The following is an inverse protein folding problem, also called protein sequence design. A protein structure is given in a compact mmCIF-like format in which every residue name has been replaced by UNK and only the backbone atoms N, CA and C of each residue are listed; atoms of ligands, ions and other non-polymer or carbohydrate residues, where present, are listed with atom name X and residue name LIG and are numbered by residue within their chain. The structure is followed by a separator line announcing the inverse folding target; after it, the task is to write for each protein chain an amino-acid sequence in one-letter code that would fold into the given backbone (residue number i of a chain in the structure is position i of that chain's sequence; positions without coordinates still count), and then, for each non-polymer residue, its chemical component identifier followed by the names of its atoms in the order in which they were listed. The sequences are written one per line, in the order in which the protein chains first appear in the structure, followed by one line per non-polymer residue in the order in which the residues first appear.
data_IF_971443232291
#
_entry.id   IF_971443232291
#
_cell.length_a   1.000
_cell.length_b   1.000
_cell.length_c   1.000
_cell.angle_alpha   90.00
_cell.angle_beta   90.00
_cell.angle_gamma   90.00
#
_symmetry.space_group_name_H-M   'P 1'
#
loop_
_entity.id
_entity.type
_entity.pdbx_description
1 polymer ?
#
# COMPACT_ATOMS: atom_id res chain seq x y z
N UNK A 1 -11.52 3.02 12.63
CA UNK A 1 -12.53 3.26 11.57
C UNK A 1 -13.50 2.78 12.57
N UNK A 2 -14.52 3.33 12.62
CA UNK A 2 -15.54 3.35 13.14
C UNK A 2 -17.10 2.92 12.22
N UNK A 3 -16.14 2.18 10.88
CA UNK A 3 -17.28 1.67 10.29
C UNK A 3 -17.91 0.52 10.84
N UNK A 4 -19.18 0.26 10.40
CA UNK A 4 -19.74 -1.17 10.82
C UNK A 4 -19.49 -1.50 9.71
N UNK A 5 -18.85 -3.03 10.16
CA UNK A 5 -18.09 -3.82 8.77
C UNK A 5 -19.18 -4.80 9.09
N UNK A 6 -19.65 -5.62 7.73
CA UNK A 6 -20.94 -6.57 8.00
C UNK A 6 -19.81 -7.94 7.45
N UNK A 7 -18.37 -7.55 6.95
CA UNK A 7 -17.81 -8.63 6.90
C UNK A 7 -16.61 -8.62 6.76
N UNK A 8 -16.02 -9.60 7.95
CA UNK A 8 -14.70 -9.52 8.21
C UNK A 8 -13.97 -10.67 8.01
N UNK A 9 -13.26 -11.24 7.25
CA UNK A 9 -12.75 -12.57 6.77
C UNK A 9 -10.83 -12.41 7.18
N UNK A 10 -10.66 -13.23 7.16
CA UNK A 10 -9.37 -13.70 7.88
C UNK A 10 -8.34 -14.28 6.78
N UNK A 11 -8.80 -14.56 5.80
CA UNK A 11 -8.04 -15.52 4.60
C UNK A 11 -8.70 -14.75 3.27
N UNK A 12 -9.40 -15.76 2.25
CA UNK A 12 -9.85 -14.90 0.86
C UNK A 12 -11.39 -14.99 0.84
N UNK A 13 -11.79 -13.49 -0.19
CA UNK A 13 -13.06 -13.71 -0.94
C UNK A 13 -13.02 -14.17 -1.92
N UNK A 14 -13.57 -15.53 -2.07
CA UNK A 14 -13.53 -16.41 -3.79
C UNK A 14 -14.96 -15.75 -4.41
N UNK A 15 -15.06 -15.43 -5.70
CA UNK A 15 -15.70 -15.21 -6.19
C UNK A 15 -15.88 -15.79 -7.44
N UNK A 16 -17.16 -16.75 -7.71
CA UNK A 16 -16.98 -17.31 -9.19
C UNK A 16 -17.94 -16.29 -10.22
N UNK A 17 -18.54 -15.41 -10.05
CA UNK A 17 -18.84 -14.29 -11.23
C UNK A 17 -18.65 -13.44 -11.00
N UNK A 18 -18.83 -12.12 -9.97
CA UNK A 18 -18.33 -11.43 -10.20
C UNK A 18 -18.73 -10.49 -7.87
N UNK A 19 -17.40 -9.56 -7.74
CA UNK A 19 -17.30 -8.91 -6.87
C UNK A 19 -18.52 -7.45 -6.90
N UNK A 20 -19.53 -7.12 -6.97
CA UNK A 20 -19.95 -5.99 -6.98
C UNK A 20 -20.26 -4.53 -6.42
N UNK A 21 -19.50 -3.45 -6.57
CA UNK A 21 -19.51 -2.30 -5.56
C UNK A 21 -20.69 -1.59 -6.88
N UNK A 22 -21.83 -0.91 -5.50
CA UNK A 22 -22.88 0.27 -6.48
C UNK A 22 -22.01 1.60 -6.51
N UNK A 23 -21.83 2.26 -7.83
CA UNK A 23 -21.22 3.25 -7.89
C UNK A 23 -21.44 4.50 -8.69
N UNK A 24 -23.28 4.36 -8.96
CA UNK A 24 -24.18 5.20 -9.50
C UNK A 24 -23.92 6.71 -9.10
N UNK A 25 -24.38 7.14 -9.99
CA UNK A 25 -23.88 8.82 -9.91
C UNK A 25 -25.05 9.47 -8.78
N UNK A 26 -26.24 8.72 -8.82
CA UNK A 26 -27.29 9.34 -8.49
C UNK A 26 -27.12 9.24 -6.46
N UNK A 27 -25.94 8.15 -6.06
CA UNK A 27 -25.46 8.09 -4.70
C UNK A 27 -24.23 9.17 -4.54
N UNK A 28 -23.97 9.84 -5.31
CA UNK A 28 -22.70 10.62 -5.11
C UNK A 28 -22.93 12.10 -5.25
N UNK A 29 -22.09 13.04 -4.61
CA UNK A 29 -22.30 14.29 -4.89
C UNK A 29 -21.37 14.81 -5.69
N UNK A 30 -21.26 14.80 -6.58
CA UNK A 30 -19.36 15.26 -7.50
C UNK A 30 -19.12 16.48 -6.96
N UNK A 31 -18.00 16.75 -6.72
CA UNK A 31 -17.03 17.93 -6.58
C UNK A 31 -16.23 18.59 -7.34
N UNK A 32 -16.01 19.58 -7.75
CA UNK A 32 -15.44 20.43 -8.63
C UNK A 32 -13.89 20.16 -8.64
N UNK A 33 -13.13 19.98 -7.58
CA UNK A 33 -12.24 19.64 -7.43
C UNK A 33 -11.35 18.75 -8.15
N UNK A 34 -10.12 19.51 -7.99
CA UNK A 34 -9.53 18.54 -9.15
C UNK A 34 -8.33 17.59 -8.19
N UNK A 35 -8.32 16.31 -8.86
CA UNK A 35 -7.48 15.34 -8.26
C UNK A 35 -5.66 15.66 -8.01
N UNK A 36 -5.30 15.31 -6.98
CA UNK A 36 -3.89 16.14 -6.58
C UNK A 36 -3.27 15.26 -6.88
N UNK A 37 -2.58 14.73 -7.91
CA UNK A 37 -1.88 13.84 -8.53
C UNK A 37 -0.59 13.78 -8.02
N UNK A 38 0.41 15.01 -6.61
CA UNK A 38 1.09 15.09 -6.17
C UNK A 38 1.74 13.70 -5.51
N UNK A 39 -0.28 13.32 -4.99
CA UNK A 39 -0.27 11.97 -4.44
C UNK A 39 0.94 10.53 -4.66
N UNK A 40 0.84 10.65 -5.84
CA UNK A 40 1.16 9.76 -6.87
C UNK A 40 2.98 9.61 -6.67
N UNK A 41 3.53 10.82 -7.21
CA UNK A 41 4.84 11.16 -6.81
C UNK A 41 5.56 10.48 -5.99
N UNK A 42 5.02 10.51 -4.48
CA UNK A 42 5.49 10.18 -3.37
C UNK A 42 5.08 8.99 -2.62
N UNK A 43 4.46 8.06 -3.32
CA UNK A 43 3.99 6.97 -3.07
C UNK A 43 4.53 5.56 -3.64
N UNK A 44 5.22 4.82 -2.94
CA UNK A 44 6.11 4.29 -4.06
C UNK A 44 5.47 2.73 -3.34
N UNK A 45 5.42 1.53 -4.56
CA UNK A 45 5.08 0.23 -4.23
C UNK A 45 6.98 -0.54 -3.82
N UNK A 46 6.36 -1.43 -2.47
CA UNK A 46 7.73 -2.34 -2.48
C UNK A 46 7.66 -3.91 -2.41
N UNK A 47 8.37 -4.30 -3.14
CA UNK A 47 8.75 -5.92 -2.55
C UNK A 47 8.69 -6.38 -1.39
N UNK A 48 7.59 -6.74 -0.85
CA UNK A 48 8.00 -7.33 0.65
C UNK A 48 7.60 -8.98 0.61
N UNK A 49 7.79 -9.50 2.33
CA UNK A 49 7.54 -10.76 2.69
C UNK A 49 6.49 -10.48 3.55
N UNK A 50 5.67 -11.43 4.53
CA UNK A 50 4.72 -11.18 5.70
C UNK A 50 5.81 -11.74 6.85
N UNK A 51 5.76 -11.01 7.69
CA UNK A 51 6.30 -11.44 8.81
C UNK A 51 6.14 -12.78 9.44
N UNK A 52 4.83 -12.75 9.21
CA UNK A 52 3.95 -14.54 9.37
C UNK A 52 4.09 -15.20 8.19
N UNK A 53 5.76 -15.76 7.51
CA UNK A 53 5.96 -16.15 7.09
C UNK A 53 5.55 -17.48 7.02
N UNK A 54 5.07 -18.29 7.55
CA UNK A 54 4.14 -19.55 7.92
C UNK A 54 2.94 -19.87 7.05
N UNK A 55 2.51 -18.34 7.32
CA UNK A 55 0.85 -18.62 6.55
C UNK A 55 1.18 -17.64 5.14
N UNK A 56 2.49 -16.78 5.26
CA UNK A 56 1.98 -16.09 3.64
C UNK A 56 3.66 -16.07 3.51
N UNK A 57 4.25 -17.17 3.28
CA UNK A 57 5.84 -17.42 2.42
C UNK A 57 5.69 -16.44 1.51
N UNK A 58 5.05 -16.51 0.84
CA UNK A 58 5.42 -15.30 -0.83
C UNK A 58 5.90 -14.11 -0.63
N UNK A 59 6.75 -14.17 -1.69
CA UNK A 59 6.82 -11.88 -1.67
C UNK A 59 5.43 -11.79 -2.16
N UNK A 60 5.38 -10.43 -2.44
CA UNK A 60 4.19 -9.68 -2.89
C UNK A 60 4.67 -8.25 -2.89
N UNK A 61 3.92 -7.49 -3.83
CA UNK A 61 4.24 -6.02 -4.31
C UNK A 61 2.88 -5.40 -3.97
N UNK A 62 3.31 -4.29 -3.33
CA UNK A 62 1.94 -3.56 -2.79
C UNK A 62 2.73 -2.68 -2.03
N UNK A 63 1.86 -1.52 -1.25
CA UNK A 63 1.99 -0.47 -0.55
C UNK A 63 2.53 -0.50 0.81
N UNK A 64 2.97 0.39 1.41
CA UNK A 64 3.18 0.13 3.31
C UNK A 64 2.49 1.50 3.14
N UNK A 65 1.61 0.99 4.19
CA UNK A 65 0.06 2.13 4.42
C UNK A 65 0.44 3.32 5.28
N UNK A 66 1.58 3.40 6.43
CA UNK A 66 2.37 4.44 6.60
C UNK A 66 2.62 5.31 5.44
N UNK A 67 3.88 4.58 4.55
CA UNK A 67 4.31 5.82 3.51
C UNK A 67 2.67 6.15 2.96
N UNK A 68 2.19 5.44 2.39
CA UNK A 68 0.50 6.35 1.87
C UNK A 68 -0.16 7.31 2.80
N UNK A 69 -0.01 6.71 4.02
CA UNK A 69 -0.76 7.70 5.04
C UNK A 69 -0.05 9.21 4.97
N UNK A 70 1.25 9.23 4.94
CA UNK A 70 2.31 10.15 4.74
C UNK A 70 1.65 11.49 3.51
N UNK A 71 1.64 11.02 2.41
CA UNK A 71 1.30 11.44 1.02
C UNK A 71 -0.13 11.54 0.56
N UNK A 72 -1.15 10.47 1.02
CA UNK A 72 -2.78 10.45 0.95
C UNK A 72 -3.22 9.73 2.54
N UNK A 73 -3.54 10.34 3.38
CA UNK A 73 -3.64 10.21 4.36
C UNK A 73 -5.61 9.90 4.40
N UNK A 74 -6.14 9.97 3.15
CA UNK A 74 -7.72 9.68 2.54
C UNK A 74 -7.79 8.17 2.41
N UNK A 75 -6.58 7.30 1.65
CA UNK A 75 -6.69 6.52 1.30
C UNK A 75 -6.08 5.29 2.01
N UNK A 76 -6.05 5.83 3.83
CA UNK A 76 -5.77 4.90 5.02
C UNK A 76 -6.43 5.13 5.80
N UNK A 77 -7.19 4.07 6.65
CA UNK A 77 -7.56 4.10 7.78
C UNK A 77 -6.82 3.49 9.17
N UNK A 78 -6.99 3.98 10.53
CA UNK A 78 -6.52 4.17 11.43
C UNK A 78 -7.20 2.97 12.25
N UNK A 79 -6.89 2.11 13.24
CA UNK A 79 -7.51 1.21 14.02
C UNK A 79 -6.68 0.40 14.92
N UNK A 80 -7.37 -0.34 16.09
CA UNK A 80 -6.87 -1.53 16.83
C UNK A 80 -6.66 -2.73 16.13
N UNK A 81 -5.45 -3.48 15.88
CA UNK A 81 -5.23 -4.90 14.87
C UNK A 81 -3.58 -5.13 15.80
N UNK A 82 -3.59 -6.66 15.56
CA UNK A 82 -2.66 -7.37 15.81
C UNK A 82 -1.60 -7.70 15.15
N UNK A 83 -0.16 -7.58 15.61
CA UNK A 83 1.25 -7.47 14.62
C UNK A 83 1.59 -8.60 15.28
N UNK A 84 2.29 -9.43 14.17
CA UNK A 84 3.09 -10.76 14.48
C UNK A 84 4.24 -10.32 14.66
N UNK A 85 4.48 -9.85 15.76
CA UNK A 85 6.09 -9.22 16.58
C UNK A 85 6.67 -10.17 17.11
N UNK A 86 5.86 -10.81 18.24
CA UNK A 86 6.47 -11.94 19.16
C UNK A 86 6.52 -13.35 18.04
N UNK A 87 5.77 -14.03 17.89
CA UNK A 87 5.84 -15.06 16.78
C UNK A 87 6.02 -16.37 17.63
N UNK A 88 5.72 -16.88 18.60
CA UNK A 88 6.60 -18.06 19.34
C UNK A 88 5.77 -18.82 20.44
N UNK A 89 6.32 -20.31 20.30
CA UNK A 89 5.72 -20.87 21.43
C UNK A 89 6.51 -20.96 22.71
N UNK A 90 5.52 -20.65 23.97
CA UNK A 90 5.88 -20.18 25.00
C UNK A 90 5.41 -21.35 26.10
N UNK A 91 6.30 -22.01 27.00
CA UNK A 91 6.45 -22.76 27.96
C UNK A 91 5.23 -22.46 28.79
N UNK A 92 4.09 -22.87 29.52
CA UNK A 92 3.24 -22.55 30.73
C UNK A 92 3.65 -23.02 31.31
N UNK A 93 4.29 -22.12 32.72
CA UNK A 93 4.58 -22.41 33.88
C UNK A 93 4.02 -22.43 35.21
N UNK A 94 2.59 -22.06 35.04
CA UNK A 94 1.60 -22.30 36.02
C UNK A 94 0.52 -21.97 34.96
N UNK A 95 -0.09 -23.12 35.52
CA UNK A 95 -1.83 -23.05 34.51
C UNK A 95 -3.23 -23.00 36.12
N UNK A 96 -3.85 -22.01 36.27
CA UNK A 96 -4.87 -22.49 37.56
C UNK A 96 -6.30 -22.24 36.35
N UNK A 97 -7.38 -22.65 36.76
CA UNK A 97 -9.03 -22.28 36.08
C UNK A 97 -9.03 -21.18 35.06
N UNK A 98 -8.57 -19.86 35.49
CA UNK A 98 -9.06 -18.57 34.62
C UNK A 98 -7.51 -18.24 34.46
N UNK A 99 -6.39 -18.09 34.99
CA UNK A 99 -5.08 -17.82 34.67
C UNK A 99 -3.86 -18.78 34.50
N UNK A 100 -2.89 -18.15 32.67
CA UNK A 100 -1.73 -18.44 32.42
C UNK A 100 -0.68 -17.63 33.25
N UNK A 101 0.76 -18.49 33.78
CA UNK A 101 1.85 -17.87 33.80
C UNK A 101 2.32 -17.91 32.92
N UNK A 102 3.70 -17.48 32.38
CA UNK A 102 5.12 -17.59 31.29
C UNK A 102 5.62 -16.79 31.52
N UNK A 103 6.94 -16.84 30.85
CA UNK A 103 8.53 -16.05 30.98
C UNK A 103 7.47 -14.67 30.14
N UNK A 104 8.18 -13.69 30.75
CA UNK A 104 8.40 -12.02 30.26
C UNK A 104 9.73 -12.57 29.14
N UNK A 105 9.92 -12.49 28.07
CA UNK A 105 11.00 -12.72 27.29
C UNK A 105 10.82 -11.53 26.20
N UNK A 106 9.40 -10.87 26.24
CA UNK A 106 9.28 -10.47 24.77
C UNK A 106 8.53 -8.71 25.68
N UNK A 107 9.10 -8.51 26.83
CA UNK A 107 9.33 -6.92 27.42
C UNK A 107 7.64 -6.70 27.29
N UNK A 108 6.50 -7.46 27.70
CA UNK A 108 5.37 -6.95 28.06
C UNK A 108 5.01 -6.60 29.09
N UNK A 109 3.93 -5.72 29.14
CA UNK A 109 3.61 -5.01 30.30
C UNK A 109 2.42 -5.51 30.73
N UNK A 110 2.20 -4.76 31.86
CA UNK A 110 0.86 -4.87 32.45
C UNK A 110 -0.19 -3.74 31.64
N UNK A 111 -1.70 -4.34 30.86
CA UNK A 111 -2.37 -3.89 30.03
C UNK A 111 -2.64 -4.28 28.59
N UNK A 112 -1.41 -4.91 28.57
CA UNK A 112 -0.94 -5.10 27.07
C UNK A 112 -2.10 -6.16 26.59
N UNK A 113 -2.73 -6.34 25.37
CA UNK A 113 -3.48 -7.19 25.22
C UNK A 113 -2.71 -7.98 23.79
N UNK A 114 -2.59 -8.84 23.85
CA UNK A 114 -2.19 -10.21 23.24
C UNK A 114 -2.55 -11.54 22.44
N UNK A 115 -2.40 -11.49 21.24
CA UNK A 115 -3.38 -12.74 20.84
C UNK A 115 -2.71 -14.06 20.86
N UNK A 116 -3.25 -14.38 21.67
CA UNK A 116 -2.30 -15.92 21.89
C UNK A 116 -3.22 -17.72 21.00
N UNK A 117 -2.70 -18.50 20.83
CA UNK A 117 -3.30 -19.49 19.89
C UNK A 117 -2.57 -20.43 20.87
N UNK A 118 -3.72 -21.77 20.42
CA UNK A 118 -3.23 -23.22 20.30
C UNK A 118 -1.71 -23.65 19.71
N UNK A 119 -1.49 -23.48 18.79
CA UNK A 119 -0.34 -23.96 18.26
C UNK A 119 0.30 -22.72 16.90
N UNK A 120 1.00 -22.95 16.33
CA UNK A 120 1.16 -22.11 15.25
C UNK A 120 -0.18 -22.00 13.91
N UNK A 121 -0.49 -22.99 14.02
CA UNK A 121 -1.90 -23.43 12.83
C UNK A 121 -2.94 -22.95 13.14
N UNK A 122 -3.56 -22.52 14.59
CA UNK A 122 -4.67 -22.29 15.14
C UNK A 122 -4.90 -20.89 14.59
N UNK A 123 -5.81 -20.74 13.55
CA UNK A 123 -6.27 -19.46 13.27
C UNK A 123 -7.48 -19.13 13.73
N UNK A 124 -7.92 -19.66 15.06
CA UNK A 124 -9.08 -18.82 15.87
C UNK A 124 -8.46 -18.18 17.11
N UNK A 125 -7.17 -18.31 17.43
CA UNK A 125 -6.63 -17.85 18.16
C UNK A 125 -7.44 -16.20 19.37
N UNK A 126 -6.95 -16.54 20.45
CA UNK A 126 -7.85 -15.16 21.63
C UNK A 126 -7.34 -14.20 21.79
N UNK A 127 -7.87 -13.33 21.76
CA UNK A 127 -7.16 -12.09 22.53
C UNK A 127 -7.36 -12.06 24.26
N UNK A 128 -5.92 -11.84 24.86
CA UNK A 128 -6.47 -11.66 25.99
C UNK A 128 -4.98 -10.29 26.57
N UNK A 129 -5.49 -9.94 27.90
CA UNK A 129 -5.07 -8.71 28.58
C UNK A 129 -3.79 -9.72 29.52
N UNK A 130 -2.59 -8.79 29.75
CA UNK A 130 -2.01 -9.10 30.40
C UNK A 130 -2.27 -8.46 31.93
N UNK A 131 -2.47 -9.31 32.78
CA UNK A 131 -2.77 -8.32 33.64
C UNK A 131 -1.88 -8.19 34.65
N UNK A 132 -1.04 -9.09 34.99
CA UNK A 132 0.44 -9.08 35.95
C UNK A 132 1.87 -9.00 34.66
N UNK A 133 2.85 -8.41 35.15
CA UNK A 133 3.63 -8.57 34.36
C UNK A 133 5.26 -7.65 35.07
N UNK A 134 6.48 -8.33 35.23
CA UNK A 134 7.74 -8.41 35.75
C UNK A 134 8.49 -8.47 35.03
N UNK A 135 9.96 -8.39 35.07
CA UNK A 135 10.84 -8.67 34.48
C UNK A 135 11.04 -10.28 34.24
N UNK A 136 10.57 -10.93 34.65
CA UNK A 136 10.48 -12.64 34.59
C UNK A 136 9.13 -12.89 33.99
N UNK A 137 8.24 -13.00 34.51
CA UNK A 137 6.90 -13.38 34.14
C UNK A 137 5.76 -12.22 33.82
N UNK A 138 4.76 -12.75 33.05
CA UNK A 138 3.27 -12.00 32.81
C UNK A 138 2.86 -12.92 33.46
N UNK A 139 1.48 -12.77 33.68
CA UNK A 139 0.05 -13.44 33.86
C UNK A 139 -1.16 -12.35 33.14
N UNK A 140 -2.07 -13.74 32.59
CA UNK A 140 -3.22 -13.53 31.65
C UNK A 140 -4.20 -14.27 32.05
N UNK A 141 -5.38 -13.71 31.78
CA UNK A 141 -6.40 -14.50 31.76
C UNK A 141 -6.97 -15.16 30.65
N UNK A 142 -7.11 -16.33 31.00
CA UNK A 142 -8.03 -17.41 29.99
C UNK A 142 -9.08 -17.81 29.46
N UNK A 143 -10.19 -17.66 29.10
CA UNK A 143 -11.45 -18.06 29.24
C UNK A 143 -11.02 -19.90 28.65
N UNK A 144 -11.66 -20.95 29.94
CA UNK A 144 -11.65 -22.09 29.65
C UNK A 144 -11.06 -22.90 28.38
N UNK A 145 -10.22 -22.61 27.63
CA UNK A 145 -10.21 -22.96 26.23
C UNK A 145 -9.17 -24.18 26.26
N UNK A 146 -9.68 -25.86 26.63
CA UNK A 146 -9.26 -27.07 26.76
C UNK A 146 -7.97 -27.02 26.20
N UNK A 147 -8.45 -26.68 24.87
CA UNK A 147 -7.49 -27.43 23.97
C UNK A 147 -5.66 -26.64 24.00
N UNK A 148 -5.63 -25.51 24.94
CA UNK A 148 -4.14 -25.03 25.33
C UNK A 148 -3.96 -26.23 26.38
N UNK A 149 -2.65 -26.41 26.36
CA UNK A 149 -1.85 -28.29 27.04
C UNK A 149 -1.01 -26.96 27.78
N UNK A 150 0.59 -27.61 27.65
CA UNK A 150 1.96 -27.32 28.04
C UNK A 150 2.17 -26.03 27.38
N UNK A 151 1.86 -25.62 26.34
CA UNK A 151 2.38 -24.66 25.25
C UNK A 151 1.36 -23.75 24.93
N UNK A 152 1.73 -22.33 24.48
CA UNK A 152 1.06 -21.94 23.91
C UNK A 152 1.84 -21.18 22.52
N UNK A 153 0.84 -20.65 22.00
CA UNK A 153 1.99 -19.61 21.14
C UNK A 153 1.44 -18.28 20.63
N UNK A 154 2.24 -17.46 21.41
CA UNK A 154 2.22 -15.93 21.41
C UNK A 154 1.85 -15.29 19.89
N UNK A 155 0.89 -14.77 19.34
CA UNK A 155 1.28 -14.03 18.14
C UNK A 155 1.77 -12.59 18.04
N UNK A 156 1.64 -11.85 19.06
CA UNK A 156 1.86 -10.76 19.10
C UNK A 156 0.92 -9.86 19.58
N UNK A 157 1.24 -8.28 19.54
CA UNK A 157 0.48 -7.94 20.25
C UNK A 157 -0.30 -6.74 19.72
N UNK A 158 -1.75 -6.21 20.30
CA UNK A 158 -2.36 -5.33 19.61
C UNK A 158 -1.68 -4.04 19.95
N UNK A 159 -1.98 -3.29 19.00
CA UNK A 159 -1.48 -2.10 18.23
C UNK A 159 -2.81 -0.88 18.74
N UNK A 160 -2.99 0.11 18.70
CA UNK A 160 -3.80 1.31 18.71
C UNK A 160 -3.94 1.38 17.45
N UNK A 161 -2.65 1.82 16.34
CA UNK A 161 -1.95 2.47 15.29
C UNK A 161 -2.39 1.43 13.80
N UNK A 162 -2.83 0.69 13.81
CA UNK A 162 -2.65 -0.46 12.72
C UNK A 162 -2.96 0.71 11.60
N UNK A 163 -2.64 0.74 10.70
CA UNK A 163 -2.55 1.01 9.34
C UNK A 163 -3.23 0.03 7.81
N UNK A 164 -4.51 0.46 8.05
CA UNK A 164 -5.05 -0.16 6.73
C UNK A 164 -5.29 0.65 5.47
N UNK A 165 -5.12 0.31 4.34
CA UNK A 165 -5.42 0.56 2.83
C UNK A 165 -6.43 0.29 2.24
N UNK A 166 -7.10 1.47 1.78
CA UNK A 166 -8.18 1.26 0.68
C UNK A 166 -7.83 1.62 -0.79
N UNK A 167 -7.29 -0.17 -1.21
CA UNK A 167 -6.53 -0.02 -2.69
C UNK A 167 -7.58 0.26 -3.57
N UNK A 168 -8.73 0.72 -3.55
CA UNK A 168 -10.19 1.21 -4.59
C UNK A 168 -9.79 2.88 -4.41
N UNK A 169 -9.35 3.52 -3.21
CA UNK A 169 -8.61 4.90 -3.45
C UNK A 169 -7.59 5.06 -4.35
N UNK A 170 -6.65 4.34 -3.78
CA UNK A 170 -5.28 4.19 -4.64
C UNK A 170 -5.65 3.99 -6.17
N UNK A 171 -5.90 2.82 -6.60
CA UNK A 171 -6.05 2.37 -8.08
C UNK A 171 -7.05 3.50 -8.68
N UNK A 172 -7.74 4.37 -8.41
CA UNK A 172 -8.81 5.25 -9.09
C UNK A 172 -7.63 6.68 -8.49
N UNK A 173 -7.06 7.43 -7.90
CA UNK A 173 -5.77 8.04 -7.73
C UNK A 173 -4.92 7.73 -8.80
N UNK A 174 -4.56 6.42 -8.77
CA UNK A 174 -3.73 5.93 -10.05
C UNK A 174 -4.33 5.70 -11.76
N UNK A 175 -5.25 5.83 -11.45
CA UNK A 175 -5.81 5.78 -13.02
C UNK A 175 -6.31 7.82 -13.52
N UNK A 176 -6.48 8.15 -12.38
CA UNK A 176 -6.18 9.85 -13.05
C UNK A 176 -4.84 10.05 -13.42
N UNK A 177 -4.14 9.24 -12.53
CA UNK A 177 -2.58 9.94 -12.84
C UNK A 177 -2.13 8.90 -14.38
N UNK A 178 -2.79 8.02 -14.78
CA UNK A 178 -2.43 7.70 -16.18
C UNK A 178 -3.50 8.50 -17.26
N UNK A 179 -4.24 8.53 -16.80
CA UNK A 179 -5.29 10.09 -17.61
C UNK A 179 -4.22 10.92 -18.17
N UNK A 180 -3.99 11.79 -17.00
CA UNK A 180 -3.25 13.09 -16.97
C UNK A 180 -1.88 12.86 -17.94
N UNK A 181 -0.73 11.87 -17.46
CA UNK A 181 0.42 11.07 -18.42
C UNK A 181 -0.28 11.79 -20.27
N UNK A 182 -1.77 10.42 -20.19
CA UNK A 182 -1.73 10.72 -21.69
C UNK A 182 -1.85 11.70 -22.53
N UNK A 183 -2.83 12.59 -21.84
CA UNK A 183 -2.73 13.92 -22.10
C UNK A 183 -1.66 14.87 -22.55
N UNK A 184 -0.31 14.50 -21.50
CA UNK A 184 0.65 15.33 -21.72
C UNK A 184 1.35 14.77 -22.73
N UNK A 185 1.66 13.13 -23.06
CA UNK A 185 2.13 12.48 -24.01
C UNK A 185 1.68 13.21 -25.76
N UNK A 186 0.26 13.68 -25.77
CA UNK A 186 -0.24 14.12 -26.41
C UNK A 186 0.25 15.24 -27.27
N UNK A 187 -0.15 16.66 -25.68
CA UNK A 187 0.82 17.58 -26.51
C UNK A 187 2.15 17.53 -27.12
N UNK A 188 2.95 17.02 -25.70
CA UNK A 188 4.21 16.29 -26.86
C UNK A 188 4.63 16.07 -27.93
N UNK A 189 3.52 15.54 -27.87
CA UNK A 189 3.81 14.22 -29.96
C UNK A 189 3.10 15.76 -30.96
N UNK A 190 2.20 16.63 -30.56
CA UNK A 190 2.03 17.45 -31.59
C UNK A 190 3.03 18.82 -31.43
N UNK A 191 3.18 19.40 -29.93
CA UNK A 191 4.78 20.29 -30.20
C UNK A 191 5.96 19.76 -30.75
N UNK A 192 6.09 18.44 -30.79
CA UNK A 192 7.06 17.59 -31.79
C UNK A 192 6.87 17.71 -33.25
N UNK A 193 5.53 17.26 -33.57
CA UNK A 193 5.21 17.38 -34.72
C UNK A 193 5.52 18.90 -35.55
N UNK A 194 4.74 19.69 -34.49
CA UNK A 194 4.96 21.23 -34.94
C UNK A 194 6.56 21.90 -35.44
N UNK A 195 7.31 21.11 -34.21
CA UNK A 195 8.51 21.55 -34.55
C UNK A 195 9.01 20.58 -35.62
N UNK A 196 8.83 20.03 -35.60
CA UNK A 196 9.52 18.66 -36.88
C UNK A 196 9.24 19.59 -38.70
N UNK A 197 8.08 20.19 -38.79
CA UNK A 197 7.44 20.59 -39.68
C UNK A 197 8.05 22.33 -39.91
N UNK A 198 8.60 23.16 -38.86
CA UNK A 198 9.12 23.71 -38.97
C UNK A 198 10.79 23.69 -38.89
N UNK A 199 11.33 22.54 -38.87
CA UNK A 199 12.71 22.34 -39.18
C UNK A 199 12.14 21.78 -40.70
N UNK A 200 11.92 21.19 -41.26
CA UNK A 200 11.69 21.04 -42.67
C UNK A 200 11.01 22.55 -43.20
N UNK A 201 10.65 22.89 -42.99
CA UNK A 201 10.48 24.87 -43.45
C UNK A 201 11.78 25.29 -43.55
N UNK A 202 12.51 25.35 -42.74
CA UNK A 202 13.70 25.94 -42.56
C UNK A 202 14.44 25.36 -43.22
N UNK A 203 14.63 23.93 -43.52
CA UNK A 203 15.78 23.26 -44.30
C UNK A 203 15.63 23.41 -45.87
N UNK A 204 14.23 23.66 -46.38
CA UNK A 204 13.72 23.75 -47.47
C UNK A 204 14.52 25.38 -47.83
N UNK A 205 14.40 26.44 -46.79
CA UNK A 205 14.19 27.48 -47.35
C UNK A 205 15.93 27.49 -47.31
N UNK A 206 16.37 27.50 -45.96
CA UNK A 206 18.20 27.51 -46.24
C UNK A 206 18.66 26.85 -47.94
N UNK A 207 17.96 25.47 -48.25
CA UNK A 207 18.51 25.06 -49.33
C UNK A 207 18.18 26.02 -50.61
N UNK A 208 17.06 26.95 -50.49
CA UNK A 208 16.45 27.84 -51.61
C UNK A 208 17.46 28.77 -52.06
N UNK A 209 18.08 29.22 -50.41
CA UNK A 209 18.91 30.55 -50.51
C UNK A 209 20.13 29.98 -50.70
N UNK A 210 20.86 28.75 -50.64
CA UNK A 210 21.91 28.00 -50.54
C UNK A 210 22.01 28.12 -52.42
N UNK A 211 20.88 27.89 -53.19
CA UNK A 211 21.02 27.79 -54.63
C UNK A 211 20.97 29.07 -55.34
N UNK A 212 20.23 30.63 -54.44
CA UNK A 212 20.49 31.80 -54.70
C UNK A 212 21.48 31.89 -54.75
N UNK A 213 22.14 32.31 -53.78
CA UNK A 213 23.91 32.22 -53.51
C UNK A 213 24.26 32.02 -54.82
N UNK A 214 24.87 30.57 -54.86
CA UNK A 214 25.32 29.65 -56.14
C UNK A 214 25.14 30.60 -57.22
N UNK A 215 23.84 30.95 -57.89
CA UNK A 215 23.33 31.42 -58.78
C UNK A 215 24.16 33.10 -58.91
N UNK A 216 24.06 33.83 -57.82
CA UNK A 216 24.64 35.04 -58.42
C UNK A 216 25.98 34.97 -58.03
N UNK A 217 26.39 34.45 -57.47
CA UNK A 217 28.32 33.93 -57.79
C UNK A 217 28.31 33.94 -58.86
N UNK A 218 27.62 32.87 -59.87
CA UNK A 218 28.15 32.45 -61.07
C UNK A 218 27.87 34.22 -62.28
N UNK A 219 26.97 35.02 -61.47
CA UNK A 219 26.42 35.96 -62.22
C UNK A 219 27.48 36.84 -62.06
N UNK A 220 28.10 37.05 -60.93
CA UNK A 220 29.24 38.03 -60.67
C UNK A 220 30.50 37.55 -61.54
N UNK A 221 30.63 36.56 -61.08
CA UNK A 221 32.06 35.61 -62.20
C UNK A 221 31.45 35.89 -63.65
N UNK A 222 30.59 36.10 -64.07
CA UNK A 222 29.93 36.10 -65.56
C UNK A 222 30.56 37.54 -66.31
N UNK A 223 29.82 38.25 -64.86
CA UNK A 223 30.17 39.74 -65.33
C UNK A 223 31.58 40.43 -64.95
N UNK A 224 32.43 39.68 -64.95
CA UNK A 224 34.21 39.99 -64.70
C UNK A 224 33.91 40.92 -63.27
N UNK A 225 32.89 40.84 -62.15
CA UNK A 225 33.07 41.38 -61.11
C UNK A 225 34.02 40.57 -59.76
#
# INVERSE_FOLDING_TARGET
SNQPISIFASTAILTQTNFLASSDIRIKNLSDETINLNHIDNINPEIYTYKDSIRNPRKNIGFIAQNVFEHCPEAVSIHQGVIPDIMKVVDILEKNETLITVKNDYNLKEKDIIKIMVDEDDLSGVYTTVIYADEDIIKFKVTSDERLKETIFIYGRQVDDFHELNYDYIFTLGFAGIKESRKDIILLKEQLQAEKTLTQQQATTIQNLETRVVSLEARLTAAGL
#
